data_IF_618897116531
#
_entry.id   IF_618897116531
#
_cell.length_a   1.000
_cell.length_b   1.000
_cell.length_c   1.000
_cell.angle_alpha   90.00
_cell.angle_beta   90.00
_cell.angle_gamma   90.00
#
_symmetry.space_group_name_H-M   'P 1'
#
loop_
_entity.id
_entity.type
_entity.pdbx_description
1 polymer ?
#
# COMPACT_ATOMS: atom_id res chain seq x y z
N UNK A 1 18.08 14.45 -1.94
CA UNK A 1 17.34 14.31 -3.29
C UNK A 1 17.13 15.64 -4.12
N UNK A 2 17.73 16.86 -3.76
CA UNK A 2 17.32 18.08 -4.20
C UNK A 2 16.81 18.44 -5.53
N UNK A 3 17.37 17.10 -7.01
CA UNK A 3 17.15 16.83 -7.86
C UNK A 3 15.98 16.10 -8.54
N UNK A 4 15.63 15.49 -7.44
CA UNK A 4 14.62 14.56 -8.04
C UNK A 4 13.11 14.69 -7.79
N UNK A 5 12.31 14.56 -9.11
CA UNK A 5 11.09 14.81 -8.70
C UNK A 5 10.39 13.71 -7.80
N UNK A 6 9.84 13.38 -6.84
CA UNK A 6 8.64 12.99 -6.31
C UNK A 6 9.61 11.62 -5.71
N UNK A 7 10.55 11.67 -5.26
CA UNK A 7 11.76 11.12 -4.88
C UNK A 7 12.39 11.36 -3.35
N UNK A 8 11.70 11.24 -1.99
CA UNK A 8 12.47 11.24 -0.63
C UNK A 8 14.02 10.77 -0.63
N UNK A 9 13.95 9.00 -0.26
CA UNK A 9 14.69 8.64 0.06
C UNK A 9 14.92 6.88 -0.87
N UNK A 10 13.62 6.73 -1.58
CA UNK A 10 13.97 5.70 -2.24
C UNK A 10 13.83 4.11 -1.67
N UNK A 11 13.54 4.42 -0.73
CA UNK A 11 13.30 3.23 0.29
C UNK A 11 11.83 2.44 -0.41
N UNK A 12 11.14 3.23 -0.05
CA UNK A 12 9.72 2.93 -1.16
C UNK A 12 9.81 2.27 -2.30
N UNK A 13 10.53 2.70 -3.23
CA UNK A 13 10.99 2.27 -4.45
C UNK A 13 11.90 0.68 -4.51
N UNK A 14 12.87 0.95 -3.38
CA UNK A 14 13.58 -0.16 -3.20
C UNK A 14 12.81 -1.26 -2.48
N UNK A 15 11.16 -1.21 -2.19
CA UNK A 15 10.80 -2.31 -1.20
C UNK A 15 9.40 -2.55 -2.30
N UNK A 16 9.54 -2.02 -3.64
CA UNK A 16 8.58 -2.66 -4.50
C UNK A 16 9.09 -4.10 -5.34
N UNK A 17 8.68 -5.03 -5.29
CA UNK A 17 8.41 -6.39 -5.96
C UNK A 17 7.13 -6.32 -7.12
N UNK A 18 8.04 -7.09 -8.09
CA UNK A 18 6.78 -8.05 -9.17
C UNK A 18 7.08 -9.58 -9.52
N UNK A 19 6.03 -10.06 -9.64
CA UNK A 19 6.21 -12.00 -10.49
C UNK A 19 5.42 -11.89 -11.52
N UNK A 20 5.98 -12.41 -12.35
CA UNK A 20 5.25 -12.52 -13.45
C UNK A 20 4.77 -14.08 -13.11
N UNK A 21 3.63 -14.34 -13.71
CA UNK A 21 3.04 -15.98 -13.65
C UNK A 21 2.22 -15.74 -15.15
N UNK A 22 2.61 -16.68 -16.25
CA UNK A 22 1.77 -16.95 -17.44
C UNK A 22 1.21 -15.73 -17.99
N UNK A 23 -0.05 -14.76 -17.61
CA UNK A 23 -0.76 -14.05 -18.14
C UNK A 23 -0.96 -12.86 -17.08
N UNK A 24 -0.41 -13.23 -15.61
CA UNK A 24 -0.23 -12.49 -14.93
C UNK A 24 0.60 -11.64 -13.86
N UNK A 25 0.44 -10.51 -14.02
CA UNK A 25 1.18 -9.49 -12.88
C UNK A 25 1.20 -9.06 -11.79
N UNK A 26 1.93 -10.02 -10.60
CA UNK A 26 2.04 -9.58 -9.72
C UNK A 26 2.82 -8.26 -9.14
N UNK A 27 2.38 -6.92 -8.20
CA UNK A 27 3.11 -6.18 -7.76
C UNK A 27 2.78 -5.95 -6.57
N UNK A 28 3.88 -5.61 -5.76
CA UNK A 28 3.58 -5.02 -4.59
C UNK A 28 5.10 -4.42 -3.64
N UNK A 29 4.58 -5.05 -2.14
CA UNK A 29 5.63 -4.44 -1.39
C UNK A 29 5.15 -5.19 0.34
N UNK A 30 6.21 -5.21 1.06
CA UNK A 30 6.02 -6.31 2.50
C UNK A 30 5.58 -5.06 3.19
N UNK A 31 5.70 -3.87 2.84
CA UNK A 31 5.04 -2.59 3.38
C UNK A 31 3.78 -2.97 4.20
N UNK A 32 3.20 -2.90 5.50
CA UNK A 32 2.21 -2.91 5.77
C UNK A 32 1.06 -1.68 5.24
N UNK A 33 1.56 -0.59 5.04
CA UNK A 33 1.22 0.29 4.62
C UNK A 33 0.91 0.36 2.85
N UNK A 34 1.90 -0.48 2.45
CA UNK A 34 1.69 -0.42 1.01
C UNK A 34 0.15 -0.85 0.15
N UNK A 35 -0.25 -1.50 0.10
CA UNK A 35 -1.69 -1.84 0.37
C UNK A 35 -2.83 -0.61 0.23
N UNK A 36 -3.04 0.08 1.19
CA UNK A 36 -3.77 0.95 1.86
C UNK A 36 -3.93 2.21 0.48
N UNK A 37 -3.17 2.63 -0.24
CA UNK A 37 -3.50 3.28 -1.74
C UNK A 37 -4.64 2.30 -2.19
N UNK A 38 -4.97 1.18 -2.37
CA UNK A 38 -5.80 0.50 -2.96
C UNK A 38 -7.03 0.44 -2.43
N UNK A 39 -6.70 -0.43 -1.00
CA UNK A 39 -8.04 -1.24 -0.45
C UNK A 39 -8.08 -0.05 0.72
N UNK A 40 -7.24 0.96 1.02
CA UNK A 40 -7.75 1.54 2.19
C UNK A 40 -7.37 0.80 3.84
N UNK A 41 -8.09 2.06 4.99
CA UNK A 41 -7.56 1.32 5.81
C UNK A 41 -8.33 1.39 7.16
N UNK A 42 -8.78 0.96 8.13
CA UNK A 42 -9.38 1.66 8.87
C UNK A 42 -9.09 2.16 10.36
N UNK A 43 -9.36 2.74 11.01
CA UNK A 43 -8.55 3.65 11.87
C UNK A 43 -8.13 2.57 13.21
N UNK A 44 -6.29 2.76 13.39
CA UNK A 44 -6.06 1.86 14.17
C UNK A 44 -5.46 0.81 13.94
N UNK A 45 -5.45 0.36 12.53
CA UNK A 45 -5.21 -0.66 11.99
C UNK A 45 -3.58 -0.81 11.72
N UNK A 46 -2.72 -0.52 12.06
CA UNK A 46 -1.47 -0.07 12.21
C UNK A 46 -0.98 -0.10 13.77
N UNK A 47 -2.06 -0.18 14.37
CA UNK A 47 -1.32 0.06 15.81
C UNK A 47 -1.62 1.40 16.80
N UNK A 48 -0.61 1.29 17.06
CA UNK A 48 -0.84 2.77 17.84
C UNK A 48 0.74 3.81 18.18
N UNK A 49 0.51 4.73 18.30
CA UNK A 49 1.84 5.65 18.38
C UNK A 49 2.17 5.63 20.28
N UNK A 50 3.55 6.13 20.22
CA UNK A 50 4.34 6.06 21.88
C UNK A 50 3.42 6.82 22.35
N UNK A 51 2.21 8.20 22.19
CA UNK A 51 1.30 8.66 22.96
C UNK A 51 -0.24 7.97 22.42
N UNK A 52 -0.19 6.97 22.14
CA UNK A 52 -1.16 6.01 22.35
C UNK A 52 -2.49 6.26 21.01
N UNK A 53 -2.09 7.41 20.46
CA UNK A 53 -2.91 7.86 19.26
C UNK A 53 -3.13 6.83 17.97
N UNK A 54 -4.27 6.23 17.44
CA UNK A 54 -4.17 5.23 16.40
C UNK A 54 -3.43 5.57 14.99
N UNK A 55 -3.20 4.29 14.76
CA UNK A 55 -2.24 4.59 13.43
C UNK A 55 -3.32 3.64 12.23
N UNK A 56 -3.99 4.55 11.19
CA UNK A 56 -4.37 5.86 11.23
C UNK A 56 -4.92 6.22 11.91
N UNK A 57 -4.70 7.72 12.10
CA UNK A 57 -6.15 8.41 12.88
C UNK A 57 -7.09 8.65 12.89
N UNK A 58 -7.48 8.38 11.35
CA UNK A 58 -8.75 8.09 11.06
C UNK A 58 -9.20 6.79 9.58
N UNK A 59 -10.38 6.51 9.74
CA UNK A 59 -10.58 5.84 8.01
C UNK A 59 -10.02 6.31 7.01
N UNK A 60 -9.23 5.36 6.27
CA UNK A 60 -8.65 6.01 5.40
C UNK A 60 -9.28 5.15 3.81
N UNK A 61 -9.78 5.67 2.98
CA UNK A 61 -11.27 5.09 1.80
C UNK A 61 -9.84 4.31 0.58
N UNK A 62 -10.67 3.12 -0.13
CA UNK A 62 -9.81 2.63 -1.06
C UNK A 62 -9.65 3.98 -2.03
N UNK A 63 -8.37 3.48 -2.74
CA UNK A 63 -8.67 4.21 -4.15
C UNK A 63 -7.93 3.31 -4.84
N UNK A 64 -8.64 2.96 -5.78
CA UNK A 64 -8.78 2.24 -6.94
C UNK A 64 -8.43 2.80 -8.23
N UNK A 65 -6.84 2.53 -8.48
CA UNK A 65 -6.56 3.02 -9.69
C UNK A 65 -6.85 2.66 -11.29
N UNK A 66 -6.46 1.41 -10.95
CA UNK A 66 -6.93 0.33 -12.39
C UNK A 66 -8.01 -0.41 -11.60
N UNK A 67 -9.31 -0.72 -12.07
CA UNK A 67 -10.09 -2.07 -11.71
C UNK A 67 -9.44 -2.81 -11.57
N UNK A 68 -9.60 -3.43 -10.79
CA UNK A 68 -8.92 -4.64 -10.06
C UNK A 68 -10.44 -5.47 -10.02
N UNK A 69 -10.51 -6.88 -11.08
CA UNK A 69 -11.79 -7.40 -10.50
C UNK A 69 -12.07 -7.70 -9.36
N UNK A 70 -13.50 -8.08 -9.23
CA UNK A 70 -13.93 -8.33 -7.81
C UNK A 70 -13.50 -9.61 -7.56
N UNK A 71 -13.30 -10.25 -7.95
CA UNK A 71 -12.44 -11.59 -8.44
C UNK A 71 -10.98 -11.32 -7.05
N UNK A 72 -10.58 -10.69 -8.09
CA UNK A 72 -9.30 -10.25 -7.72
C UNK A 72 -8.65 -9.80 -6.37
N UNK A 73 -9.78 -8.89 -5.93
CA UNK A 73 -9.45 -8.49 -4.61
C UNK A 73 -9.98 -8.95 -3.29
N UNK A 74 -10.38 -10.44 -3.60
CA UNK A 74 -10.26 -11.53 -2.33
C UNK A 74 -9.13 -12.39 -2.54
N UNK A 75 -8.39 -11.92 -3.38
CA UNK A 75 -6.92 -12.62 -3.19
C UNK A 75 -5.98 -11.82 -2.79
N UNK A 76 -6.09 -10.42 -2.52
CA UNK A 76 -4.96 -9.58 -2.13
C UNK A 76 -5.00 -9.29 -0.53
N UNK A 77 -6.12 -10.09 -0.03
CA UNK A 77 -6.15 -9.43 1.57
C UNK A 77 -6.02 -10.75 2.11
#
# INVERSE_FOLDING_TARGET
NQGKVLTLSGLLRNTLRYQVQGTELLFGTDRPYGAVHQFGATQGQFGKTKRGGPIPWGNIPARPWLGTSAEDDREIL
#
